data_IF_288571176488
#
_entry.id   IF_288571176488
#
_cell.length_a   1.000
_cell.length_b   1.000
_cell.length_c   1.000
_cell.angle_alpha   90.00
_cell.angle_beta   90.00
_cell.angle_gamma   90.00
#
_symmetry.space_group_name_H-M   'P 1'
#
loop_
_entity.id
_entity.type
_entity.pdbx_description
1 polymer ?
#
# COMPACT_ATOMS: atom_id res chain seq x y z
N UNK A 1 11.09 10.82 12.17
CA UNK A 1 10.18 10.71 13.57
C UNK A 1 10.95 10.80 15.03
N UNK A 2 11.95 9.76 15.53
CA UNK A 2 12.42 9.37 16.63
C UNK A 2 13.20 11.05 16.76
N UNK A 3 14.39 11.05 15.57
CA UNK A 3 15.54 12.21 15.56
C UNK A 3 15.01 13.63 15.79
N UNK A 4 14.14 13.37 14.94
CA UNK A 4 13.04 14.66 15.24
C UNK A 4 12.46 15.72 15.98
N UNK A 5 12.10 14.93 16.74
CA UNK A 5 11.20 14.88 18.47
C UNK A 5 12.02 15.08 19.36
N UNK A 6 13.18 14.15 19.23
CA UNK A 6 14.36 14.43 20.31
C UNK A 6 14.93 16.02 20.11
N UNK A 7 15.33 16.40 18.95
CA UNK A 7 15.71 18.23 18.48
C UNK A 7 14.76 18.82 19.27
N UNK A 8 13.48 18.49 18.57
CA UNK A 8 12.36 19.78 19.11
C UNK A 8 11.02 18.92 18.89
N UNK A 9 10.11 18.80 20.13
CA UNK A 9 9.24 18.09 19.84
C UNK A 9 7.90 19.07 19.58
N UNK A 10 7.89 19.94 18.95
CA UNK A 10 7.05 20.86 18.40
C UNK A 10 7.42 21.30 17.03
N UNK A 11 8.59 20.99 16.26
CA UNK A 11 9.11 21.39 14.79
C UNK A 11 8.25 20.53 14.17
N UNK A 12 7.88 21.36 13.29
CA UNK A 12 7.27 21.10 12.02
C UNK A 12 6.92 19.70 11.30
N UNK A 13 8.70 19.33 11.12
CA UNK A 13 8.86 18.00 10.32
C UNK A 13 8.92 16.89 11.24
N UNK A 14 8.36 17.04 12.62
CA UNK A 14 8.07 15.59 13.47
C UNK A 14 6.37 15.80 13.51
N UNK A 15 5.66 16.99 13.25
CA UNK A 15 4.24 16.95 13.29
C UNK A 15 3.66 16.21 11.90
N UNK A 16 4.41 16.44 10.51
CA UNK A 16 3.94 15.71 9.77
C UNK A 16 4.44 14.19 9.93
N UNK A 17 5.44 13.39 10.58
CA UNK A 17 5.66 12.13 10.73
C UNK A 17 4.12 11.59 11.04
N UNK A 18 3.73 12.14 12.31
CA UNK A 18 2.48 11.66 12.98
C UNK A 18 1.34 10.86 11.97
N UNK A 19 0.88 11.82 11.39
CA UNK A 19 -0.50 10.94 10.44
C UNK A 19 0.49 9.74 9.35
N UNK A 20 1.99 10.28 9.30
CA UNK A 20 2.52 8.45 8.34
C UNK A 20 2.92 7.66 9.58
N UNK A 21 2.13 7.30 10.56
CA UNK A 21 2.51 6.16 11.22
C UNK A 21 1.53 5.50 10.55
N UNK A 22 0.40 5.77 10.07
CA UNK A 22 -0.91 4.97 9.83
C UNK A 22 -0.61 4.17 8.03
N UNK A 23 0.28 5.36 7.77
CA UNK A 23 0.50 4.27 6.52
C UNK A 23 1.04 3.30 6.54
N UNK A 24 1.58 2.73 7.49
CA UNK A 24 2.54 1.62 8.07
C UNK A 24 1.63 -0.06 9.00
N UNK A 25 0.60 0.59 9.38
CA UNK A 25 -0.21 -0.13 10.14
C UNK A 25 -1.38 -0.40 9.23
N UNK A 26 -1.70 -2.22 9.67
CA UNK A 26 -2.18 -2.71 8.76
C UNK A 26 -3.51 -3.56 9.73
N UNK A 27 -4.18 -3.61 9.69
CA UNK A 27 -5.99 -4.88 10.15
C UNK A 27 -5.38 -6.07 9.97
N UNK A 28 -4.95 -7.07 10.51
CA UNK A 28 -4.51 -8.75 9.90
C UNK A 28 -5.84 -9.01 10.63
N UNK A 29 -6.13 -10.83 9.91
CA UNK A 29 -7.07 -11.40 10.61
C UNK A 29 -7.07 -11.64 12.07
N UNK A 30 -5.72 -11.81 12.84
CA UNK A 30 -5.37 -11.58 14.30
C UNK A 30 -5.27 -10.29 14.95
N UNK A 31 -4.50 -9.32 13.96
CA UNK A 31 -3.95 -8.49 14.95
C UNK A 31 -3.51 -6.59 14.46
N UNK A 32 -3.89 -6.05 14.76
CA UNK A 32 -2.84 -4.69 13.90
C UNK A 32 -1.68 -5.10 14.00
N UNK A 33 -0.93 -4.56 12.87
CA UNK A 33 0.42 -4.90 12.47
C UNK A 33 1.28 -3.81 11.85
N UNK A 34 2.59 -3.47 11.89
CA UNK A 34 3.43 -2.88 11.39
C UNK A 34 3.96 -3.45 10.14
N UNK A 35 3.52 -2.82 9.15
CA UNK A 35 4.22 -3.36 7.67
C UNK A 35 5.61 -3.18 7.89
N UNK A 36 6.25 -3.95 6.68
CA UNK A 36 7.69 -3.40 6.08
C UNK A 36 7.88 -2.69 5.66
N UNK A 37 6.79 -2.09 5.09
CA UNK A 37 7.13 -0.93 4.07
C UNK A 37 5.65 -0.09 4.27
N UNK A 38 5.12 0.74 3.24
CA UNK A 38 4.21 1.60 3.33
C UNK A 38 2.70 1.00 2.18
N UNK A 39 2.92 -0.68 2.06
CA UNK A 39 2.56 -1.08 0.97
C UNK A 39 2.95 -1.81 0.12
N UNK A 40 2.40 -2.50 -0.66
CA UNK A 40 3.12 -3.40 -1.96
C UNK A 40 2.12 -3.00 -2.76
N UNK A 41 1.54 -1.99 -3.30
CA UNK A 41 0.44 -1.96 -4.31
C UNK A 41 1.00 -1.42 -5.58
N UNK A 42 2.04 -0.88 -5.56
CA UNK A 42 2.71 -1.08 -7.16
C UNK A 42 3.02 -1.77 -7.39
N UNK A 43 4.15 -2.72 -6.82
CA UNK A 43 4.11 -3.92 -7.17
C UNK A 43 3.35 -5.27 -7.13
N UNK A 44 2.34 -5.08 -5.66
CA UNK A 44 0.91 -6.45 -6.43
C UNK A 44 0.59 -6.08 -7.80
N UNK A 45 -0.04 -4.40 -7.82
CA UNK A 45 -0.77 -3.96 -9.09
C UNK A 45 0.47 -4.17 -10.85
N UNK A 46 1.24 -4.26 -10.45
CA UNK A 46 2.46 -4.49 -11.97
C UNK A 46 2.51 -5.90 -11.96
N UNK A 47 2.45 -7.00 -10.78
CA UNK A 47 2.73 -8.12 -11.04
C UNK A 47 1.04 -9.04 -11.36
N UNK A 48 0.59 -8.51 -10.84
CA UNK A 48 -1.12 -8.82 -11.35
C UNK A 48 -1.45 -8.44 -12.77
N UNK A 49 -1.29 -7.14 -13.22
CA UNK A 49 -1.54 -6.83 -14.91
C UNK A 49 -0.64 -7.91 -15.28
N UNK A 50 0.69 -7.74 -15.53
CA UNK A 50 1.44 -9.16 -16.23
C UNK A 50 0.84 -9.96 -15.91
N UNK A 51 0.64 -10.73 -15.36
CA UNK A 51 -0.05 -12.22 -15.06
C UNK A 51 -1.45 -12.48 -15.70
N UNK A 52 -2.10 -11.19 -15.84
CA UNK A 52 -3.25 -11.13 -16.53
C UNK A 52 -2.96 -11.28 -17.78
N UNK A 53 -1.89 -10.89 -18.31
CA UNK A 53 -1.81 -10.08 -19.77
C UNK A 53 -1.22 -11.43 -20.45
N UNK A 54 0.03 -12.49 -19.57
CA UNK A 54 0.52 -13.75 -19.91
C UNK A 54 -0.65 -14.55 -19.84
N UNK A 55 -1.47 -14.40 -19.78
CA UNK A 55 -2.94 -15.84 -19.29
C UNK A 55 -3.99 -15.59 -20.43
N UNK A 56 -3.68 -14.70 -21.04
CA UNK A 56 -4.22 -14.30 -22.16
C UNK A 56 -6.23 -14.08 -21.87
N UNK A 57 -6.34 -13.82 -20.38
CA UNK A 57 -7.28 -13.44 -19.71
C UNK A 57 -8.26 -12.43 -19.90
N UNK A 58 -7.38 -11.26 -21.11
CA UNK A 58 -7.61 -10.31 -21.24
C UNK A 58 -8.43 -9.93 -22.74
N UNK A 59 -8.12 -11.26 -23.28
CA UNK A 59 -9.18 -11.80 -24.53
C UNK A 59 -9.96 -12.70 -24.24
N UNK A 60 -10.60 -12.93 -23.51
CA UNK A 60 -11.67 -13.88 -22.79
C UNK A 60 -13.06 -13.06 -23.40
N UNK A 61 -14.14 -13.58 -24.65
CA UNK A 61 -14.65 -12.85 -24.36
C UNK A 61 -16.58 -12.85 -24.21
N UNK A 62 -16.15 -13.80 -23.06
CA UNK A 62 -17.47 -13.96 -22.07
C UNK A 62 -17.49 -12.26 -21.30
N UNK A 63 -16.64 -11.65 -21.81
CA UNK A 63 -16.86 -10.28 -20.49
C UNK A 63 -17.84 -9.34 -21.86
N UNK A 64 -17.66 -9.62 -22.78
CA UNK A 64 -18.82 -8.68 -23.71
C UNK A 64 -20.11 -9.11 -23.11
N UNK A 65 -21.25 -7.68 -22.80
CA UNK A 65 -22.20 -8.01 -22.71
C UNK A 65 -22.72 -8.29 -23.94
N UNK A 66 -23.92 -9.14 -23.98
CA UNK A 66 -24.79 -9.38 -25.19
C UNK A 66 -25.13 -8.47 -25.81
N UNK A 67 -25.10 -8.32 -26.91
CA UNK A 67 -25.15 -7.09 -27.48
C UNK A 67 -27.24 -6.75 -27.77
#
# INVERSE_FOLDING_TARGET
MLCCWVEDPNVEAFKLHLPRLYDYLWVAEDVMKMQGYNGSQLWDTAFAVQAILSTNLVRRDSWRLPE
#
